data_IF_846918613816
#
_entry.id   IF_846918613816
#
_cell.length_a   1.000
_cell.length_b   1.000
_cell.length_c   1.000
_cell.angle_alpha   90.00
_cell.angle_beta   90.00
_cell.angle_gamma   90.00
#
_symmetry.space_group_name_H-M   'P 1'
#
loop_
_entity.id
_entity.type
_entity.pdbx_description
1 polymer ?
#
# COMPACT_ATOMS: atom_id res chain seq x y z
N UNK A 1 9.93 -1.47 -18.09
CA UNK A 1 11.10 -2.82 -19.01
C UNK A 1 10.89 -4.03 -18.70
N UNK A 2 11.53 -4.50 -17.37
CA UNK A 2 11.95 -5.35 -16.70
C UNK A 2 10.46 -6.48 -16.87
N UNK A 3 9.12 -5.67 -15.82
CA UNK A 3 8.40 -6.21 -15.18
C UNK A 3 7.43 -6.75 -16.65
N UNK A 4 7.57 -5.77 -17.92
CA UNK A 4 7.00 -6.37 -19.24
C UNK A 4 7.47 -7.42 -19.83
N UNK A 5 8.77 -7.07 -20.07
CA UNK A 5 9.48 -8.55 -20.68
C UNK A 5 9.06 -9.90 -20.04
N UNK A 6 9.51 -9.88 -18.53
CA UNK A 6 9.55 -11.11 -17.79
C UNK A 6 7.48 -11.50 -17.59
N UNK A 7 6.76 -10.98 -17.80
CA UNK A 7 4.95 -11.34 -18.05
C UNK A 7 4.94 -11.86 -19.69
N UNK A 8 6.00 -11.07 -20.72
CA UNK A 8 5.74 -11.60 -21.62
C UNK A 8 6.11 -13.03 -22.29
N UNK A 9 7.42 -13.01 -21.78
CA UNK A 9 8.45 -14.41 -21.86
C UNK A 9 7.77 -15.62 -21.03
N UNK A 10 6.62 -15.63 -19.84
CA UNK A 10 6.00 -16.42 -19.30
C UNK A 10 4.97 -16.93 -20.19
N UNK A 11 4.93 -16.25 -21.35
CA UNK A 11 4.00 -16.68 -22.16
C UNK A 11 2.28 -16.08 -21.74
N UNK A 12 2.15 -14.95 -21.02
CA UNK A 12 1.20 -14.13 -20.78
C UNK A 12 0.40 -13.01 -21.48
N UNK A 13 -0.59 -13.04 -22.36
CA UNK A 13 -0.42 -12.14 -23.11
C UNK A 13 -1.81 -11.41 -22.31
N UNK A 14 -2.43 -11.71 -21.06
CA UNK A 14 -4.07 -10.89 -20.74
C UNK A 14 -3.84 -11.52 -19.22
N UNK A 15 -3.53 -10.15 -18.23
CA UNK A 15 -4.35 -9.94 -17.26
C UNK A 15 -3.87 -9.07 -16.33
N UNK A 16 -4.04 -8.72 -14.85
CA UNK A 16 -3.63 -8.16 -13.66
C UNK A 16 -2.33 -9.23 -13.51
N UNK A 17 -0.62 -8.97 -12.85
CA UNK A 17 0.55 -9.43 -12.80
C UNK A 17 0.59 -8.22 -11.30
N UNK A 18 1.36 -8.90 -10.54
CA UNK A 18 1.80 -8.43 -9.42
C UNK A 18 3.23 -8.94 -9.71
N UNK A 19 4.06 -8.29 -9.96
CA UNK A 19 5.85 -8.42 -10.16
C UNK A 19 6.63 -7.56 -9.02
N UNK A 20 7.62 -8.61 -8.72
CA UNK A 20 8.36 -8.11 -7.14
C UNK A 20 9.69 -7.97 -7.95
N UNK A 21 10.73 -6.79 -7.74
CA UNK A 21 11.62 -7.04 -8.20
C UNK A 21 13.20 -5.87 -6.91
N UNK A 22 13.93 -5.89 -7.05
CA UNK A 22 15.00 -5.43 -6.33
C UNK A 22 16.24 -4.60 -7.04
N UNK A 23 16.03 -3.14 -7.31
CA UNK A 23 17.47 -3.11 -7.79
C UNK A 23 18.87 -2.64 -7.28
N UNK A 24 19.62 -3.39 -7.90
CA UNK A 24 20.62 -3.44 -7.39
C UNK A 24 22.07 -3.21 -8.20
N UNK A 25 23.25 -2.99 -7.80
CA UNK A 25 24.41 -2.18 -8.72
C UNK A 25 24.69 -3.14 -10.19
N UNK A 26 23.70 -4.27 -10.59
CA UNK A 26 23.88 -4.18 -11.79
C UNK A 26 22.78 -4.32 -12.21
N UNK A 27 21.60 -3.33 -12.04
CA UNK A 27 20.24 -3.03 -12.58
C UNK A 27 19.24 -3.76 -11.55
N UNK A 28 17.77 -3.71 -12.24
CA UNK A 28 16.63 -4.61 -11.66
C UNK A 28 16.71 -5.81 -11.46
N UNK A 29 16.55 -6.63 -10.77
CA UNK A 29 16.45 -8.15 -10.50
C UNK A 29 14.97 -8.83 -9.89
N UNK A 30 14.60 -9.53 -11.41
CA UNK A 30 13.35 -9.99 -10.86
C UNK A 30 13.42 -11.17 -9.50
N UNK A 31 12.36 -11.44 -8.73
CA UNK A 31 12.24 -11.68 -7.41
C UNK A 31 11.08 -12.78 -7.41
N UNK A 32 9.77 -12.33 -8.08
CA UNK A 32 8.62 -13.09 -7.71
C UNK A 32 7.39 -12.55 -9.36
N UNK A 33 7.12 -13.70 -9.55
CA UNK A 33 5.85 -12.95 -10.25
C UNK A 33 4.43 -13.82 -10.01
N UNK A 34 3.67 -13.38 -9.91
CA UNK A 34 2.58 -13.69 -9.69
C UNK A 34 1.53 -13.16 -10.32
N UNK A 35 0.69 -14.15 -10.87
CA UNK A 35 -0.73 -13.80 -11.86
C UNK A 35 -2.02 -13.13 -11.16
N UNK A 36 -1.97 -12.57 -10.49
CA UNK A 36 -2.77 -12.09 -9.92
C UNK A 36 -2.55 -9.89 -9.26
N UNK A 37 -3.71 -9.50 -8.90
CA UNK A 37 -3.50 -7.86 -8.12
C UNK A 37 -2.68 -8.68 -6.80
N UNK A 38 -1.70 -7.32 -6.82
CA UNK A 38 -1.12 -7.08 -5.43
C UNK A 38 -2.08 -7.43 -4.45
N UNK A 39 -1.63 -7.29 -3.51
CA UNK A 39 -2.00 -7.88 -1.92
C UNK A 39 -2.09 -6.53 -1.24
N UNK A 40 -3.12 -6.09 -0.16
CA UNK A 40 -3.43 -5.09 0.38
C UNK A 40 -4.04 -3.77 -0.24
N UNK A 41 -3.77 -2.40 -0.23
CA UNK A 41 -4.31 -1.53 -0.72
C UNK A 41 -4.24 -1.59 -1.61
N UNK A 42 -2.84 -2.49 -2.60
CA UNK A 42 -2.17 -1.45 -3.78
C UNK A 42 -3.20 -1.51 -5.16
N UNK A 43 -4.50 -2.44 -4.73
CA UNK A 43 -5.64 -1.86 -6.30
C UNK A 43 -6.04 -0.69 -5.97
N UNK A 44 -5.85 -0.19 -4.83
CA UNK A 44 -7.18 1.20 -4.57
C UNK A 44 -5.93 2.21 -4.55
N UNK A 45 -4.36 2.06 -4.61
CA UNK A 45 -3.48 2.84 -5.08
C UNK A 45 -3.11 2.86 -6.35
N UNK A 46 -3.56 1.76 -7.05
CA UNK A 46 -3.55 2.23 -8.67
C UNK A 46 -4.47 3.39 -9.12
N UNK A 47 -5.87 2.72 -8.89
CA UNK A 47 -7.24 3.38 -9.26
C UNK A 47 -6.58 4.70 -8.79
N UNK A 48 -6.29 5.44 -7.86
CA UNK A 48 -5.91 6.38 -7.45
C UNK A 48 -5.24 7.34 -7.71
N UNK A 49 -3.91 6.20 -8.12
CA UNK A 49 -2.64 7.26 -8.78
C UNK A 49 -2.79 7.58 -10.59
N UNK A 50 -3.69 6.31 -11.18
CA UNK A 50 -3.42 6.13 -12.46
C UNK A 50 -5.07 6.15 -12.65
N UNK A 51 -6.01 6.09 -12.34
CA UNK A 51 -7.43 6.06 -12.70
C UNK A 51 -8.12 4.46 -13.04
N UNK A 52 -7.03 3.64 -13.03
CA UNK A 52 -7.14 1.89 -13.66
C UNK A 52 -7.32 1.07 -12.52
N UNK A 53 -8.68 0.65 -12.86
CA UNK A 53 -9.42 -0.06 -11.41
C UNK A 53 -8.97 -1.20 -11.91
N UNK A 54 -8.08 -2.08 -11.41
CA UNK A 54 -7.65 -3.53 -11.90
C UNK A 54 -8.28 -4.82 -11.44
N UNK A 55 -9.79 -4.07 -10.52
CA UNK A 55 -10.82 -4.93 -10.13
C UNK A 55 -11.90 -4.92 -11.38
N UNK A 56 -11.71 -3.93 -11.89
CA UNK A 56 -12.61 -3.60 -13.76
C UNK A 56 -12.18 -4.83 -14.34
N UNK A 57 -10.72 -4.18 -14.83
CA UNK A 57 -10.04 -4.61 -16.20
C UNK A 57 -9.88 -6.57 -15.76
N UNK A 58 -9.71 -6.78 -14.24
CA UNK A 58 -9.48 -8.32 -14.44
C UNK A 58 -11.13 -9.30 -14.80
N UNK A 59 -11.62 -8.45 -14.28
CA UNK A 59 -13.34 -9.03 -14.40
C UNK A 59 -13.45 -9.08 -15.71
N UNK A 60 -13.52 -7.84 -16.76
CA UNK A 60 -13.58 -7.62 -17.64
C UNK A 60 -12.81 -8.51 -18.90
N UNK A 61 -11.35 -8.89 -18.36
CA UNK A 61 -10.55 -10.03 -18.94
C UNK A 61 -11.10 -11.59 -18.28
N UNK A 62 -11.86 -11.74 -17.04
CA UNK A 62 -12.49 -12.95 -17.12
C UNK A 62 -13.34 -13.47 -17.91
N UNK A 63 -14.47 -12.77 -18.30
CA UNK A 63 -15.32 -12.83 -19.22
C UNK A 63 -15.49 -12.73 -20.55
N UNK A 64 -13.99 -12.95 -21.14
CA UNK A 64 -13.45 -12.60 -22.22
C UNK A 64 -13.62 -11.23 -22.75
N UNK A 65 -14.19 -9.92 -22.57
CA UNK A 65 -14.21 -8.23 -22.66
C UNK A 65 -12.73 -8.18 -23.29
N UNK A 66 -12.42 -7.31 -23.31
CA UNK A 66 -11.02 -6.15 -23.99
C UNK A 66 -11.08 -5.54 -22.68
N UNK A 67 -9.83 -5.52 -22.81
CA UNK A 67 -9.38 -4.86 -21.20
C UNK A 67 -8.75 -3.47 -21.88
N UNK A 68 -9.32 -2.13 -21.69
CA UNK A 68 -8.80 -0.84 -22.04
C UNK A 68 -8.56 0.03 -21.39
N UNK A 69 -7.89 -0.18 -20.31
CA UNK A 69 -8.20 0.51 -19.19
C UNK A 69 -7.72 2.10 -19.06
N UNK A 70 -8.72 3.33 -18.63
CA UNK A 70 -8.06 4.73 -19.16
C UNK A 70 -7.04 5.03 -18.40
N UNK A 71 -6.39 5.93 -18.89
CA UNK A 71 -5.09 6.42 -18.43
C UNK A 71 -5.79 7.81 -18.21
N UNK A 72 -5.35 8.09 -16.67
CA UNK A 72 -5.75 9.75 -16.77
C UNK A 72 -4.24 10.60 -17.26
N UNK A 73 -4.72 11.72 -17.82
CA UNK A 73 -3.90 12.55 -18.35
C UNK A 73 -2.17 12.87 -16.88
N UNK A 74 -1.23 13.01 -17.38
CA UNK A 74 -0.18 13.32 -16.42
C UNK A 74 -0.83 14.14 -15.37
N UNK A 75 -1.47 15.46 -15.71
CA UNK A 75 -1.85 16.39 -14.49
C UNK A 75 -2.83 16.00 -13.92
N UNK A 76 -3.72 14.94 -13.78
CA UNK A 76 -4.85 14.20 -13.06
C UNK A 76 -3.92 13.29 -12.43
N UNK A 77 -3.10 12.24 -12.44
CA UNK A 77 -2.13 11.67 -12.34
C UNK A 77 -2.27 12.15 -10.47
N UNK A 78 -1.91 11.22 -9.91
CA UNK A 78 -1.71 11.38 -8.36
C UNK A 78 -0.25 10.68 -7.98
N UNK A 79 0.47 11.58 -7.02
CA UNK A 79 1.15 10.40 -6.05
C UNK A 79 0.25 10.03 -4.81
N UNK A 80 0.71 8.47 -4.64
CA UNK A 80 -0.15 7.99 -3.84
C UNK A 80 1.22 7.18 -2.55
N UNK A 81 0.87 7.20 -1.30
CA UNK A 81 1.99 6.70 -0.42
C UNK A 81 1.12 5.76 0.31
N UNK A 82 1.51 4.26 0.84
CA UNK A 82 0.83 3.88 2.15
C UNK A 82 1.87 3.57 3.23
N UNK A 83 1.81 3.99 4.43
CA UNK A 83 1.98 3.76 5.32
C UNK A 83 1.54 1.81 5.94
N UNK A 84 2.29 0.86 6.30
CA UNK A 84 2.23 0.09 6.92
C UNK A 84 2.64 -0.26 7.81
N UNK A 85 2.18 0.15 9.22
CA UNK A 85 2.01 0.04 10.22
C UNK A 85 2.84 -0.76 11.35
N UNK A 86 3.71 -1.35 11.92
CA UNK A 86 3.84 -2.43 12.36
C UNK A 86 3.91 -1.72 14.20
N UNK A 87 3.56 -3.00 14.88
CA UNK A 87 4.14 -3.03 15.97
C UNK A 87 5.61 -2.76 17.17
N UNK A 88 5.47 -1.56 17.19
CA UNK A 88 7.33 -1.45 18.18
C UNK A 88 7.35 -2.37 18.81
N UNK A 89 6.53 -2.46 20.11
CA UNK A 89 6.58 -3.84 21.29
C UNK A 89 5.32 -4.07 21.31
N UNK A 90 5.65 -5.36 22.31
CA UNK A 90 4.33 -6.34 22.64
C UNK A 90 3.88 -5.71 23.73
N UNK A 91 2.85 -6.44 23.74
CA UNK A 91 1.70 -5.50 25.13
C UNK A 91 0.35 -6.11 24.24
N UNK A 92 -0.79 -5.19 25.00
CA UNK A 92 -2.25 -5.15 24.54
C UNK A 92 -2.79 -4.10 24.55
N UNK A 93 -3.70 -3.91 23.62
CA UNK A 93 -4.82 -2.58 23.05
C UNK A 93 -5.72 -2.18 24.14
N UNK A 94 -6.15 -1.87 24.82
CA UNK A 94 -7.65 -1.69 25.35
C UNK A 94 -8.51 -0.48 24.61
N UNK A 95 -7.82 0.62 23.78
CA UNK A 95 -8.48 1.84 23.43
C UNK A 95 -8.01 2.25 22.00
N UNK A 96 -8.78 2.01 20.73
CA UNK A 96 -8.22 2.64 19.64
C UNK A 96 -8.90 4.01 18.93
N UNK A 97 -9.67 4.69 20.15
CA UNK A 97 -10.40 5.61 19.66
C UNK A 97 -9.36 6.92 19.31
N UNK A 98 -8.55 6.58 19.63
CA UNK A 98 -7.18 7.84 19.10
C UNK A 98 -7.08 7.81 17.48
N UNK A 99 -7.00 6.94 16.97
CA UNK A 99 -6.66 5.90 16.12
C UNK A 99 -7.04 6.68 15.18
N UNK A 100 -8.45 7.48 14.78
CA UNK A 100 -9.46 7.88 14.23
C UNK A 100 -8.93 9.52 13.79
N UNK A 101 -8.13 10.19 14.62
CA UNK A 101 -7.01 11.08 14.58
C UNK A 101 -6.38 11.09 12.69
N UNK A 102 -5.99 9.64 12.81
CA UNK A 102 -5.50 9.70 11.19
C UNK A 102 -6.15 9.32 10.30
N UNK A 103 -7.55 9.66 10.38
CA UNK A 103 -8.34 9.81 9.27
C UNK A 103 -8.24 11.04 8.11
N UNK A 104 -7.79 11.97 9.02
CA UNK A 104 -7.32 13.71 8.32
C UNK A 104 -5.60 13.54 8.64
N UNK A 105 -5.07 13.60 7.29
CA UNK A 105 -3.13 14.59 7.25
C UNK A 105 -3.71 15.44 6.72
N UNK A 106 -3.07 16.56 7.16
CA UNK A 106 -2.75 18.17 6.59
C UNK A 106 -1.89 17.69 5.24
N UNK A 107 -2.42 18.61 4.64
CA UNK A 107 -2.00 18.63 3.12
C UNK A 107 -2.08 17.42 2.15
N UNK A 108 -2.80 16.38 2.26
CA UNK A 108 -2.88 15.11 1.61
C UNK A 108 -4.28 14.94 1.91
N UNK A 109 -4.90 14.26 0.66
CA UNK A 109 -6.03 13.24 0.69
C UNK A 109 -6.10 11.51 1.49
N UNK A 110 -6.58 11.88 2.54
CA UNK A 110 -6.53 10.19 3.12
C UNK A 110 -7.08 9.81 2.22
N UNK A 111 -7.14 8.94 1.49
CA UNK A 111 -8.30 7.15 0.74
C UNK A 111 -8.27 6.14 1.97
N UNK A 112 -7.49 5.77 2.86
CA UNK A 112 -7.63 4.62 3.98
C UNK A 112 -6.94 4.57 5.17
N UNK A 113 -7.17 4.84 6.40
CA UNK A 113 -6.60 4.38 7.32
C UNK A 113 -7.47 3.02 8.46
N UNK A 114 -7.25 2.09 7.79
CA UNK A 114 -7.52 0.92 7.69
C UNK A 114 -7.15 0.02 9.25
N UNK A 115 -7.76 0.43 10.51
CA UNK A 115 -6.89 -0.62 11.79
C UNK A 115 -6.89 -1.44 11.25
N UNK A 116 -6.16 -2.40 11.50
CA UNK A 116 -6.11 -4.36 11.32
C UNK A 116 -6.19 -4.94 12.65
N UNK A 117 -6.29 -4.30 13.90
CA UNK A 117 -6.65 -4.75 14.94
C UNK A 117 -7.48 -4.42 15.73
N UNK A 118 -8.25 -5.00 16.76
CA UNK A 118 -9.42 -4.99 17.46
C UNK A 118 -8.63 -4.28 19.24
N UNK A 119 -9.81 -3.82 19.71
CA UNK A 119 -9.54 -3.58 20.56
C UNK A 119 -9.70 -4.85 21.99
N UNK A 120 -8.74 -5.18 22.72
CA UNK A 120 -8.26 -6.28 23.54
C UNK A 120 -7.23 -7.18 23.26
N UNK A 121 -6.93 -6.85 21.93
CA UNK A 121 -5.62 -7.44 21.09
C UNK A 121 -4.71 -7.74 21.72
N UNK A 122 -4.18 -8.83 21.43
CA UNK A 122 -2.54 -9.20 21.91
C UNK A 122 -1.59 -8.42 20.87
N UNK A 123 -0.82 -7.60 21.21
CA UNK A 123 0.35 -7.15 20.23
C UNK A 123 1.45 -7.85 20.13
N UNK A 124 2.39 -8.16 19.12
CA UNK A 124 3.31 -8.88 19.19
C UNK A 124 4.28 -7.70 18.89
N UNK A 125 5.32 -7.34 19.10
CA UNK A 125 6.35 -6.61 18.62
C UNK A 125 7.62 -7.23 18.19
N UNK A 126 9.02 -6.77 17.36
CA UNK A 126 9.72 -7.49 16.97
C UNK A 126 10.54 -8.17 17.77
N UNK A 127 10.79 -8.11 18.89
CA UNK A 127 11.60 -8.53 20.53
C UNK A 127 11.11 -9.92 20.34
N UNK A 128 9.78 -10.36 20.28
CA UNK A 128 8.99 -11.73 20.51
C UNK A 128 7.88 -12.28 19.79
N UNK A 129 8.16 -11.81 18.47
CA UNK A 129 7.88 -12.45 16.85
C UNK A 129 7.67 -11.43 15.88
N UNK A 130 6.76 -12.44 15.01
CA UNK A 130 6.73 -11.63 13.60
C UNK A 130 5.50 -9.88 14.23
N UNK A 131 5.91 -8.80 13.79
CA UNK A 131 5.28 -7.73 14.57
C UNK A 131 3.66 -7.39 13.78
N UNK A 132 3.06 -7.47 15.10
CA UNK A 132 1.32 -7.26 14.75
C UNK A 132 1.46 -5.77 13.62
N UNK A 133 0.71 -6.23 12.53
CA UNK A 133 -0.06 -4.71 11.91
C UNK A 133 -0.86 -3.90 12.64
N UNK A 134 -0.69 -3.13 12.79
CA UNK A 134 -1.52 -2.23 13.63
C UNK A 134 -3.00 -1.52 12.61
N UNK A 135 -2.07 -0.72 11.58
CA UNK A 135 -3.06 0.18 10.30
C UNK A 135 -2.44 0.13 9.42
N UNK A 136 -2.94 0.35 8.19
CA UNK A 136 -3.02 0.53 6.56
C UNK A 136 -3.05 2.33 6.91
N UNK A 137 -2.12 2.99 6.71
CA UNK A 137 -2.92 4.31 6.33
C UNK A 137 -2.13 4.36 4.70
N UNK A 138 -3.34 5.07 3.83
CA UNK A 138 -3.09 5.37 2.72
C UNK A 138 -3.13 6.82 2.26
N UNK A 139 -2.67 7.82 1.42
CA UNK A 139 -2.78 9.13 0.85
C UNK A 139 -2.40 9.22 -0.37
N UNK A 140 -2.85 10.64 -1.08
CA UNK A 140 -2.33 10.85 -2.29
C UNK A 140 -2.26 12.75 -2.30
N UNK A 141 -1.57 12.91 -3.39
CA UNK A 141 -1.45 14.32 -3.61
C UNK A 141 -1.36 14.25 -4.74
N UNK A 142 -1.18 15.91 -5.82
CA UNK A 142 -1.13 15.94 -7.39
C UNK A 142 0.32 15.61 -6.98
N UNK A 143 1.01 14.94 -7.90
CA UNK A 143 2.40 14.74 -8.77
C UNK A 143 3.38 15.24 -8.56
N UNK A 144 3.00 17.00 -8.77
CA UNK A 144 3.96 17.67 -8.48
C UNK A 144 4.06 18.04 -6.76
N UNK A 145 3.95 17.10 -6.05
CA UNK A 145 3.96 17.04 -4.48
C UNK A 145 5.09 15.50 -3.86
N UNK A 146 5.85 14.96 -4.78
CA UNK A 146 6.10 13.90 -4.50
C UNK A 146 7.26 13.62 -3.66
N UNK A 147 8.11 14.46 -3.75
CA UNK A 147 8.94 14.98 -2.59
C UNK A 147 8.49 14.53 -1.15
N UNK A 148 7.59 15.20 -0.76
CA UNK A 148 7.01 16.06 0.53
C UNK A 148 6.15 14.76 0.54
N UNK A 149 5.59 14.12 0.00
CA UNK A 149 4.88 12.98 -0.07
C UNK A 149 5.57 11.60 0.42
N UNK A 150 6.78 11.24 -0.21
CA UNK A 150 7.85 10.62 0.17
C UNK A 150 8.51 11.02 1.77
N UNK A 151 8.35 12.26 2.06
CA UNK A 151 9.33 12.59 3.25
C UNK A 151 8.33 12.65 4.54
N UNK A 152 6.78 12.88 3.87
CA UNK A 152 5.57 12.78 5.18
C UNK A 152 5.50 10.47 5.16
N UNK A 153 5.57 10.13 4.19
CA UNK A 153 5.01 8.34 4.29
C UNK A 153 6.12 7.89 5.79
N UNK A 154 7.32 8.53 5.53
CA UNK A 154 8.42 8.42 6.56
C UNK A 154 8.26 8.91 8.02
N UNK A 155 8.31 9.92 7.69
CA UNK A 155 7.57 10.67 8.97
C UNK A 155 6.79 9.67 9.87
N UNK A 156 5.28 9.28 9.01
CA UNK A 156 4.07 9.02 9.53
C UNK A 156 4.44 7.32 9.89
N UNK A 157 4.94 6.68 9.29
CA UNK A 157 5.74 5.24 10.05
C UNK A 157 6.06 5.17 11.30
N UNK A 158 6.95 6.74 11.41
CA UNK A 158 7.01 6.33 12.80
C UNK A 158 6.10 6.78 13.70
N UNK A 159 5.45 8.56 13.40
CA UNK A 159 4.44 8.72 14.83
C UNK A 159 3.16 8.16 14.87
N UNK A 160 2.73 7.32 13.61
CA UNK A 160 1.65 6.80 14.01
C UNK A 160 1.93 5.13 15.04
N UNK A 161 3.24 4.65 14.39
CA UNK A 161 3.77 3.39 15.40
C UNK A 161 3.61 3.83 16.97
N UNK A 162 4.60 4.89 16.99
CA UNK A 162 5.01 5.66 18.78
C UNK A 162 3.56 5.79 19.02
N UNK A 163 2.60 6.47 18.30
CA UNK A 163 1.13 7.01 18.75
C UNK A 163 0.81 5.58 19.51
N UNK A 164 0.56 4.97 18.81
CA UNK A 164 -0.23 3.40 19.40
C UNK A 164 0.50 2.88 20.60
N UNK A 165 2.38 3.11 20.49
CA UNK A 165 2.77 2.75 21.50
C UNK A 165 2.45 2.86 22.56
N UNK A 166 1.94 4.49 22.43
CA UNK A 166 1.67 4.93 23.79
C UNK A 166 -0.04 4.43 24.50
N UNK A 167 -0.70 4.10 23.58
CA UNK A 167 -1.88 3.43 24.07
C UNK A 167 -1.76 1.78 24.79
N UNK A 168 -0.43 1.40 24.46
CA UNK A 168 -0.09 -0.16 24.82
C UNK A 168 -0.45 -0.28 26.39
N UNK A 169 -1.07 -1.40 26.82
CA UNK A 169 -0.72 -1.84 28.02
C UNK A 169 0.20 -2.83 28.00
N UNK A 170 1.45 -2.38 28.25
CA UNK A 170 2.74 -3.17 28.23
C UNK A 170 2.86 -4.50 28.98
#
# INVERSE_FOLDING_TARGET
ELAVNTVLVMGFTKGVFHVEAKYTSRGPRLIEVNARMGGGTIHMMHKEATGVDLVDEQLLLAVGMPSLPPQLPKEEQRVVACATINALKSGSISDLSFARKWDRIEGVKVLCNSILISEGDKITGPEDGLPTWLTDLVFSAPLNRQLSVRDLVIQLDREVAEDYLHHYDL
#
